data_IF_698445599325
#
_entry.id   IF_698445599325
#
_cell.length_a   1.000
_cell.length_b   1.000
_cell.length_c   1.000
_cell.angle_alpha   90.00
_cell.angle_beta   90.00
_cell.angle_gamma   90.00
#
_symmetry.space_group_name_H-M   'P 1'
#
loop_
_entity.id
_entity.type
_entity.pdbx_description
1 polymer ?
#
# COMPACT_ATOMS: atom_id res chain seq x y z
N UNK A 1 13.85 -10.41 -11.71
CA UNK A 1 12.47 -9.85 -12.34
C UNK A 1 12.07 -9.43 -13.82
N UNK A 2 13.45 -8.17 -14.16
CA UNK A 2 13.24 -7.48 -15.38
C UNK A 2 13.36 -8.49 -16.64
N UNK A 3 14.41 -9.16 -16.86
CA UNK A 3 14.64 -10.29 -17.70
C UNK A 3 13.03 -11.33 -18.26
N UNK A 4 12.43 -11.54 -16.93
CA UNK A 4 11.62 -12.58 -16.67
C UNK A 4 10.07 -12.01 -16.84
N UNK A 5 9.76 -10.63 -17.29
CA UNK A 5 8.45 -9.89 -17.19
C UNK A 5 8.28 -9.14 -16.64
N UNK A 6 9.33 -8.63 -15.52
CA UNK A 6 9.11 -7.83 -14.45
C UNK A 6 8.39 -8.39 -13.16
N UNK A 7 8.15 -7.50 -12.23
CA UNK A 7 7.37 -8.05 -10.87
C UNK A 7 6.48 -6.54 -10.86
N UNK A 8 5.31 -7.06 -10.69
CA UNK A 8 4.17 -5.47 -9.95
C UNK A 8 3.55 -6.22 -8.92
N UNK A 9 3.55 -4.99 -7.68
CA UNK A 9 2.90 -5.97 -6.97
C UNK A 9 1.85 -5.99 -6.56
N UNK A 10 0.70 -5.22 -7.61
CA UNK A 10 -0.85 -5.41 -7.20
C UNK A 10 -1.18 -6.67 -8.35
N UNK A 11 -0.23 -7.46 -9.09
CA UNK A 11 -0.63 -8.16 -9.80
C UNK A 11 -0.12 -9.49 -8.81
N UNK A 12 0.55 -9.34 -8.04
CA UNK A 12 1.58 -10.26 -6.92
C UNK A 12 0.26 -10.51 -6.04
N UNK A 13 -0.10 -9.36 -5.35
CA UNK A 13 -1.45 -9.28 -4.31
C UNK A 13 -2.90 -10.27 -5.17
N UNK A 14 -3.05 -9.97 -6.44
CA UNK A 14 -3.89 -10.88 -6.89
C UNK A 14 -3.89 -12.51 -7.30
N UNK A 15 -2.52 -12.83 -7.54
CA UNK A 15 -2.23 -13.50 -7.66
C UNK A 15 -2.35 -14.58 -6.04
N UNK A 16 -1.71 -13.72 -5.24
CA UNK A 16 -1.81 -14.69 -3.82
C UNK A 16 -3.68 -14.98 -3.90
N UNK A 17 -4.57 -14.27 -3.61
CA UNK A 17 -5.38 -14.69 -2.89
C UNK A 17 -6.19 -15.12 -4.36
N UNK A 18 -5.94 -15.12 -5.64
CA UNK A 18 -6.45 -16.06 -6.56
C UNK A 18 -5.81 -17.56 -6.84
N UNK A 19 -4.48 -17.82 -6.42
CA UNK A 19 -3.82 -19.17 -6.82
C UNK A 19 -2.87 -19.53 -5.66
N UNK A 20 -2.01 -18.61 -4.82
CA UNK A 20 -1.25 -19.08 -4.06
C UNK A 20 -1.53 -19.49 -2.67
N UNK A 21 -2.85 -18.80 -2.11
CA UNK A 21 -3.51 -19.09 -0.90
C UNK A 21 -4.20 -20.87 -1.51
N UNK A 22 -4.29 -21.36 -0.29
CA UNK A 22 -4.34 -22.98 -0.74
C UNK A 22 -5.34 -23.50 0.53
N UNK A 23 -6.58 -22.64 1.13
CA UNK A 23 -6.79 -22.79 2.25
C UNK A 23 -8.49 -23.93 2.35
N UNK A 24 -8.73 -23.95 0.90
CA UNK A 24 -9.58 -24.85 0.76
C UNK A 24 -9.16 -26.13 -0.54
N UNK A 25 -9.76 -27.16 -0.44
CA UNK A 25 -9.84 -28.41 -1.15
C UNK A 25 -9.98 -28.77 -2.36
N UNK A 26 -11.05 -27.82 -2.92
CA UNK A 26 -11.55 -27.71 -3.81
C UNK A 26 -11.30 -26.87 -5.03
N UNK A 27 -10.67 -25.95 -4.56
CA UNK A 27 -10.18 -24.88 -5.55
C UNK A 27 -9.60 -24.02 -5.28
N UNK A 28 -8.24 -23.49 -5.87
CA UNK A 28 -7.05 -22.82 -5.46
C UNK A 28 -7.31 -21.26 -5.12
N UNK A 29 -6.76 -20.74 -4.63
CA UNK A 29 -7.29 -19.27 -3.93
C UNK A 29 -8.35 -19.30 -2.52
N UNK A 30 -8.84 -18.03 -2.99
CA UNK A 30 -9.74 -17.45 -1.77
C UNK A 30 -11.17 -17.67 -2.61
N UNK A 31 -11.39 -17.46 -3.72
CA UNK A 31 -12.56 -17.70 -4.60
C UNK A 31 -12.85 -16.40 -4.52
N UNK A 32 -12.80 -15.14 -4.57
CA UNK A 32 -13.13 -13.83 -4.20
C UNK A 32 -13.99 -13.73 -5.31
N UNK A 33 -15.31 -12.21 -4.83
CA UNK A 33 -16.47 -12.00 -5.99
C UNK A 33 -15.20 -11.20 -6.86
N UNK A 34 -15.59 -10.85 -8.16
CA UNK A 34 -15.18 -10.16 -8.91
C UNK A 34 -14.75 -8.36 -8.57
N UNK A 35 -15.59 -8.21 -7.97
CA UNK A 35 -15.95 -6.72 -7.19
C UNK A 35 -14.10 -6.89 -5.65
N UNK A 36 -14.04 -7.64 -5.35
CA UNK A 36 -13.19 -7.79 -3.94
C UNK A 36 -11.91 -7.37 -5.29
N UNK A 37 -11.74 -8.80 -6.37
CA UNK A 37 -10.40 -8.59 -6.97
C UNK A 37 -10.44 -7.49 -7.56
N UNK A 38 -10.87 -6.65 -7.94
CA UNK A 38 -11.20 -5.77 -9.15
C UNK A 38 -10.24 -4.64 -7.99
N UNK A 39 -11.16 -4.38 -6.49
CA UNK A 39 -10.73 -3.31 -5.53
C UNK A 39 -9.11 -4.00 -5.46
N UNK A 40 -8.63 -4.98 -5.18
CA UNK A 40 -7.32 -5.32 -4.36
C UNK A 40 -6.25 -5.09 -5.57
N UNK A 41 -6.84 -4.99 -7.10
CA UNK A 41 -5.55 -4.48 -8.01
C UNK A 41 -5.90 -3.10 -8.39
N UNK A 42 -5.53 -2.32 -7.77
CA UNK A 42 -5.34 -1.10 -7.34
C UNK A 42 -5.12 0.05 -9.16
N UNK A 43 -3.40 -0.50 -9.28
CA UNK A 43 -3.19 -0.04 -10.07
C UNK A 43 -2.72 -0.52 -11.88
N UNK A 44 -2.63 -0.70 -12.40
CA UNK A 44 -2.52 -1.51 -13.88
C UNK A 44 -2.18 -0.86 -15.10
N UNK A 45 -0.93 -1.60 -15.63
CA UNK A 45 -0.78 -0.90 -16.67
C UNK A 45 -1.58 -1.34 -17.96
N UNK A 46 -1.73 -0.63 -19.05
CA UNK A 46 -2.28 -1.43 -20.16
C UNK A 46 -2.18 -2.97 -20.54
N UNK A 47 -0.36 -3.37 -20.50
CA UNK A 47 0.33 -4.04 -21.16
C UNK A 47 -0.54 -5.15 -20.23
N UNK A 48 -0.29 -5.13 -18.72
CA UNK A 48 -1.08 -6.17 -17.43
C UNK A 48 -2.29 -6.26 -17.74
N UNK A 49 -3.19 -5.31 -17.99
CA UNK A 49 -4.86 -5.13 -18.08
C UNK A 49 -4.88 -6.04 -19.13
N UNK A 50 -4.41 -6.23 -20.38
CA UNK A 50 -5.02 -7.04 -21.53
C UNK A 50 -4.69 -8.82 -21.40
N UNK A 51 -4.13 -9.23 -20.51
CA UNK A 51 -3.29 -10.42 -19.54
C UNK A 51 -4.89 -11.12 -18.75
N UNK A 52 -5.22 -10.10 -17.90
CA UNK A 52 -6.38 -10.11 -16.83
C UNK A 52 -7.85 -10.49 -17.27
N UNK A 53 -7.69 -10.14 -18.55
CA UNK A 53 -9.42 -10.73 -19.24
C UNK A 53 -10.30 -9.50 -18.68
N UNK A 54 -11.46 -9.85 -17.60
CA UNK A 54 -12.75 -9.19 -17.43
C UNK A 54 -12.17 -8.06 -16.62
N UNK A 55 -11.54 -8.58 -15.49
CA UNK A 55 -10.51 -7.47 -14.24
C UNK A 55 -9.92 -6.16 -14.78
N UNK A 56 -9.10 -6.97 -15.91
CA UNK A 56 -8.44 -5.81 -16.71
C UNK A 56 -9.24 -4.78 -17.46
N UNK A 57 -10.17 -5.24 -17.57
CA UNK A 57 -11.12 -4.27 -19.14
C UNK A 57 -11.41 -2.85 -18.62
N UNK A 58 -11.56 -2.53 -17.08
CA UNK A 58 -11.55 -1.72 -16.60
C UNK A 58 -10.50 -0.52 -16.93
N UNK A 59 -9.26 -0.88 -16.85
CA UNK A 59 -8.12 -0.21 -17.08
C UNK A 59 -7.60 0.39 -18.89
N UNK A 60 -8.39 -0.12 -19.36
CA UNK A 60 -8.44 -0.67 -21.09
C UNK A 60 -9.44 0.98 -21.34
N UNK A 61 -10.57 0.48 -20.78
CA UNK A 61 -11.26 1.30 -20.92
C UNK A 61 -11.57 2.71 -19.73
N UNK A 62 -10.18 3.11 -18.98
CA UNK A 62 -10.51 3.95 -18.22
C UNK A 62 -11.61 4.10 -17.22
N UNK A 63 -12.31 3.27 -16.85
CA UNK A 63 -13.02 2.41 -16.13
C UNK A 63 -13.01 3.58 -14.53
N UNK A 64 -13.87 3.62 -13.63
CA UNK A 64 -13.88 3.27 -11.96
C UNK A 64 -13.98 2.02 -11.88
N UNK A 65 -13.33 1.95 -10.35
CA UNK A 65 -14.08 0.62 -9.84
C UNK A 65 -15.09 0.61 -8.93
N UNK A 66 -15.76 -0.09 -8.10
CA UNK A 66 -16.38 0.13 -7.26
C UNK A 66 -16.29 1.58 -5.80
N UNK A 67 -17.36 1.91 -5.67
CA UNK A 67 -17.12 2.59 -4.59
C UNK A 67 -16.60 2.32 -3.02
N UNK A 68 -16.87 1.25 -2.98
CA UNK A 68 -15.91 0.15 -1.93
C UNK A 68 -14.62 0.55 -2.47
N UNK A 69 -14.11 -0.21 -3.37
CA UNK A 69 -12.47 -0.01 -4.15
C UNK A 69 -12.08 1.24 -3.97
N UNK A 70 -13.03 2.65 -4.67
CA UNK A 70 -12.05 3.70 -4.65
C UNK A 70 -12.33 4.48 -3.11
N UNK A 71 -13.27 3.89 -1.89
CA UNK A 71 -13.16 4.20 -0.51
C UNK A 71 -11.94 3.36 0.13
N UNK A 72 -11.66 2.15 0.16
CA UNK A 72 -10.08 1.63 0.45
C UNK A 72 -9.03 2.42 -0.19
N UNK A 73 -8.87 2.64 -1.49
CA UNK A 73 -7.48 3.44 -1.83
C UNK A 73 -7.60 4.88 -0.62
N UNK A 74 -8.40 5.98 -0.26
CA UNK A 74 -8.93 6.65 0.35
C UNK A 74 -7.98 6.29 2.37
N UNK A 75 -8.95 5.32 2.29
CA UNK A 75 -8.98 4.94 4.16
C UNK A 75 -7.36 4.39 4.04
N UNK A 76 -6.99 3.78 3.56
CA UNK A 76 -5.46 3.20 3.26
C UNK A 76 -4.38 4.13 3.48
N UNK A 77 -4.29 5.47 2.20
CA UNK A 77 -4.10 6.52 2.45
C UNK A 77 -3.74 7.35 3.47
N UNK A 78 -4.69 7.45 4.38
CA UNK A 78 -5.07 8.14 5.20
C UNK A 78 -4.61 7.14 6.61
N UNK A 79 -4.67 6.12 6.16
CA UNK A 79 -4.02 4.69 7.63
C UNK A 79 -2.72 5.51 7.51
N UNK A 80 -2.17 5.12 6.35
CA UNK A 80 -0.24 5.11 6.37
C UNK A 80 0.04 6.52 6.97
N UNK A 81 -0.29 7.36 5.93
CA UNK A 81 0.36 8.68 6.41
C UNK A 81 0.14 8.93 7.86
N UNK A 82 -0.87 8.62 8.73
CA UNK A 82 -0.83 8.56 10.28
C UNK A 82 -0.30 8.00 10.77
N UNK A 83 -0.12 6.73 10.44
CA UNK A 83 0.85 5.57 11.12
C UNK A 83 2.34 6.12 11.16
N UNK A 84 2.95 6.69 9.69
CA UNK A 84 4.29 6.98 9.39
C UNK A 84 4.63 7.83 10.02
N UNK A 85 3.64 8.76 10.67
CA UNK A 85 3.78 10.01 11.64
C UNK A 85 4.49 9.44 13.31
N UNK A 86 3.58 8.40 13.74
CA UNK A 86 3.24 8.04 14.86
C UNK A 86 4.89 7.30 14.56
N UNK A 87 5.03 6.28 13.88
CA UNK A 87 6.06 5.38 14.05
C UNK A 87 7.48 6.75 13.60
N UNK A 88 7.50 7.30 12.97
CA UNK A 88 8.77 8.28 12.72
C UNK A 88 8.73 8.91 14.14
N UNK A 89 8.02 9.35 14.71
CA UNK A 89 8.11 9.86 15.95
C UNK A 89 8.67 8.95 17.43
N UNK A 90 8.20 7.54 17.30
CA UNK A 90 8.47 7.14 18.01
C UNK A 90 9.82 6.19 17.87
N UNK A 91 10.22 6.20 16.71
CA UNK A 91 11.48 5.66 16.33
C UNK A 91 12.78 6.82 16.73
N UNK A 92 12.35 7.38 16.91
CA UNK A 92 12.89 9.08 17.02
C UNK A 92 13.70 9.37 15.52
N UNK A 93 13.13 9.17 13.91
CA UNK A 93 12.96 9.76 13.06
C UNK A 93 12.80 11.02 12.70
N UNK A 94 11.61 11.77 13.30
CA UNK A 94 10.36 12.44 12.86
C UNK A 94 10.82 13.25 14.74
N UNK A 95 10.29 14.29 14.60
CA UNK A 95 10.58 15.20 16.24
C UNK A 95 9.33 16.00 16.19
N UNK A 96 8.80 16.24 17.70
CA UNK A 96 7.44 16.90 17.29
C UNK A 96 7.35 18.53 16.66
N UNK A 97 9.17 19.20 16.90
CA UNK A 97 9.13 20.28 16.19
C UNK A 97 9.33 19.98 14.77
N UNK A 98 9.65 19.08 14.62
CA UNK A 98 10.01 19.18 12.70
C UNK A 98 8.03 19.33 12.36
N UNK A 99 7.42 18.79 13.12
CA UNK A 99 5.79 17.86 12.78
C UNK A 99 5.34 19.59 12.94
N UNK A 100 5.58 20.58 13.49
CA UNK A 100 5.30 21.60 13.37
C UNK A 100 5.33 22.74 12.22
N UNK A 101 6.43 21.92 11.38
CA UNK A 101 5.83 22.44 9.59
C UNK A 101 5.41 22.31 9.25
N UNK A 102 4.60 21.89 9.24
CA UNK A 102 3.00 21.17 8.49
C UNK A 102 2.31 21.75 9.22
N UNK A 103 1.57 22.99 8.49
CA UNK A 103 0.70 24.03 9.16
C UNK A 103 -0.77 22.99 9.71
N UNK A 104 -1.11 22.15 9.21
CA UNK A 104 -2.30 21.26 9.10
C UNK A 104 -2.12 20.74 10.67
N UNK A 105 -0.84 20.03 10.72
CA UNK A 105 -0.23 19.49 12.22
C UNK A 105 0.01 20.00 13.48
N UNK A 106 0.52 21.37 12.67
CA UNK A 106 0.64 22.41 14.39
C UNK A 106 -1.05 22.75 14.88
N UNK A 107 -1.84 23.58 13.69
CA UNK A 107 -3.06 23.95 14.24
C UNK A 107 -3.78 22.23 14.74
N UNK A 108 -3.80 21.58 14.62
CA UNK A 108 -4.62 20.60 15.58
C UNK A 108 -4.03 20.21 16.78
N UNK A 109 -2.34 20.31 16.65
CA UNK A 109 -1.52 20.23 17.94
C UNK A 109 -1.80 21.37 19.05
N UNK A 110 -2.33 22.23 18.25
CA UNK A 110 -2.40 23.82 19.19
C UNK A 110 -3.56 23.60 19.79
N UNK A 111 -4.75 23.23 18.90
CA UNK A 111 -5.83 22.99 19.69
C UNK A 111 -6.12 21.44 20.92
N UNK A 112 -4.90 20.62 20.43
CA UNK A 112 -5.04 19.52 21.17
C UNK A 112 -4.78 20.24 22.94
N UNK A 113 -3.03 21.24 22.35
CA UNK A 113 -2.49 21.98 24.21
C UNK A 113 -3.67 23.00 24.23
N UNK A 114 -4.26 23.09 23.72
CA UNK A 114 -5.59 24.43 24.46
C UNK A 114 -6.51 24.11 25.35
N UNK A 115 -6.74 22.36 24.67
CA UNK A 115 -7.97 21.61 25.52
C UNK A 115 -7.96 20.80 26.72
N UNK A 116 -6.41 20.76 26.54
CA UNK A 116 -5.33 20.20 27.94
C UNK A 116 -4.17 20.77 28.19
N UNK A 117 -4.08 21.67 29.00
CA UNK A 117 -2.43 22.44 29.08
C UNK A 117 -1.59 21.76 29.17
N UNK A 118 -1.81 20.30 30.44
CA UNK A 118 -1.16 20.12 31.09
C UNK A 118 -0.51 18.70 30.39
N UNK A 119 -1.08 18.24 29.05
CA UNK A 119 -0.40 17.14 27.76
C UNK A 119 0.81 17.03 28.08
N UNK A 120 1.74 15.78 28.14
CA UNK A 120 2.93 15.67 27.73
C UNK A 120 2.95 15.43 26.08
N UNK A 121 4.27 16.07 25.49
CA UNK A 121 4.57 15.75 23.67
C UNK A 121 3.83 14.27 23.67
N UNK A 122 3.94 13.10 24.13
CA UNK A 122 3.72 11.79 23.64
C UNK A 122 2.30 11.67 23.44
N UNK A 123 1.33 12.20 24.88
CA UNK A 123 -0.28 12.20 24.67
C UNK A 123 -0.49 13.11 23.59
N UNK A 124 0.07 14.55 23.31
CA UNK A 124 0.22 15.59 22.59
C UNK A 124 -0.24 14.87 21.21
N UNK A 125 1.05 14.05 21.24
CA UNK A 125 1.18 14.06 19.39
C UNK A 125 -0.21 12.62 19.16
N UNK A 126 -0.25 11.51 20.15
CA UNK A 126 -1.49 10.43 19.99
C UNK A 126 -2.38 11.42 19.99
N UNK A 127 -2.97 12.30 20.53
CA UNK A 127 -3.77 13.10 20.32
C UNK A 127 -4.36 14.22 19.14
N UNK A 128 -3.18 14.62 18.65
CA UNK A 128 -2.70 15.32 17.33
C UNK A 128 -3.07 14.26 16.16
N UNK A 129 -2.50 12.91 16.06
CA UNK A 129 -2.75 12.25 14.91
C UNK A 129 -4.42 11.85 14.93
N UNK A 130 -4.89 11.54 16.40
CA UNK A 130 -6.62 11.02 16.39
C UNK A 130 -7.64 12.01 15.27
N UNK A 131 -7.57 13.47 15.94
CA UNK A 131 -7.79 14.51 15.83
C UNK A 131 -7.69 14.40 14.34
N UNK A 132 -6.22 14.60 14.02
CA UNK A 132 -6.27 14.73 12.30
C UNK A 132 -7.14 13.06 11.50
N UNK A 133 -6.33 12.23 12.02
CA UNK A 133 -7.62 10.89 11.07
C UNK A 133 -8.93 11.34 10.91
N UNK A 134 -9.82 12.01 12.00
CA UNK A 134 -11.04 11.89 12.42
C UNK A 134 -11.34 12.98 11.38
N UNK A 135 -10.73 14.08 11.21
CA UNK A 135 -10.96 15.16 10.55
C UNK A 135 -10.71 14.57 8.95
N UNK A 136 -9.95 13.75 8.45
CA UNK A 136 -9.89 13.18 7.43
C UNK A 136 -10.95 12.40 6.77
N UNK A 137 -11.46 11.58 7.86
CA UNK A 137 -12.50 10.59 7.65
C UNK A 137 -14.38 11.13 7.58
N UNK A 138 -14.42 12.37 8.45
CA UNK A 138 -15.27 13.08 8.29
C UNK A 138 -15.29 13.55 6.82
N UNK A 139 -14.43 14.24 6.57
CA UNK A 139 -14.34 15.33 5.17
C UNK A 139 -14.63 14.33 4.23
N UNK A 140 -13.99 13.11 4.00
CA UNK A 140 -14.27 11.65 3.06
C UNK A 140 -15.58 11.36 2.85
N UNK A 141 -16.18 11.16 4.56
CA UNK A 141 -17.74 10.75 4.20
C UNK A 141 -18.67 11.93 3.63
N UNK A 142 -18.71 13.17 4.20
CA UNK A 142 -19.33 14.35 3.84
C UNK A 142 -19.28 14.74 2.20
N UNK A 143 -18.23 14.58 1.81
CA UNK A 143 -17.24 15.14 0.39
C UNK A 143 -17.97 14.25 -0.58
N UNK A 144 -17.60 12.79 -0.44
CA UNK A 144 -18.24 11.58 -1.07
C UNK A 144 -19.93 11.92 -0.91
N UNK A 145 -20.39 12.00 -0.03
CA UNK A 145 -21.93 11.89 -0.22
C UNK A 145 -22.49 12.95 -1.18
N UNK A 146 -22.07 14.09 -0.92
CA UNK A 146 -22.02 15.46 -1.56
C UNK A 146 -22.16 14.95 -3.12
N UNK A 147 -21.05 14.28 -3.79
CA UNK A 147 -20.67 13.77 -5.29
C UNK A 147 -21.50 12.92 -5.27
N UNK A 148 -22.15 11.84 -4.76
CA UNK A 148 -22.32 10.43 -5.16
C UNK A 148 -24.31 11.28 -5.18
N UNK A 149 -24.60 12.09 -4.61
CA UNK A 149 -26.08 12.92 -4.39
C UNK A 149 -26.08 14.03 -5.64
N UNK A 150 -25.16 14.57 -5.88
CA UNK A 150 -24.82 15.55 -7.07
C UNK A 150 -24.84 14.82 -8.65
N UNK A 151 -24.59 13.89 -8.64
CA UNK A 151 -24.04 12.78 -9.60
C UNK A 151 -25.28 12.09 -9.85
N UNK A 152 -26.32 11.78 -9.31
CA UNK A 152 -27.18 10.80 -8.94
C UNK A 152 -26.48 9.39 -9.20
N UNK A 153 -25.51 9.20 -8.63
CA UNK A 153 -25.17 7.50 -8.88
C UNK A 153 -26.15 6.82 -8.12
N UNK A 154 -26.82 5.99 -8.90
CA UNK A 154 -27.58 4.86 -8.40
C UNK A 154 -27.18 3.42 -8.75
N UNK A 155 -26.55 3.33 -9.66
CA UNK A 155 -25.96 1.90 -10.31
C UNK A 155 -24.39 2.08 -10.44
N UNK A 156 -23.97 0.72 -10.25
CA UNK A 156 -22.72 0.21 -10.68
C UNK A 156 -22.08 0.83 -11.80
N UNK A 157 -22.99 0.81 -12.80
CA UNK A 157 -22.43 1.23 -14.37
C UNK A 157 -22.47 2.70 -14.42
N UNK A 158 -23.25 3.75 -13.32
CA UNK A 158 -23.14 4.92 -13.32
C UNK A 158 -21.53 5.32 -12.42
N UNK A 159 -20.99 4.63 -11.58
CA UNK A 159 -19.67 4.56 -11.01
C UNK A 159 -18.74 4.43 -11.97
N UNK A 160 -19.02 3.32 -12.64
CA UNK A 160 -17.88 2.79 -13.47
C UNK A 160 -17.61 3.79 -14.71
N UNK A 161 -18.71 4.79 -14.88
CA UNK A 161 -18.51 5.72 -16.22
C UNK A 161 -18.60 7.26 -15.67
N UNK A 162 -18.54 7.55 -14.18
CA UNK A 162 -18.40 8.82 -14.19
C UNK A 162 -16.65 8.90 -13.87
N UNK A 163 -16.42 9.70 -12.89
CA UNK A 163 -15.13 10.40 -12.42
C UNK A 163 -14.94 9.67 -11.20
N UNK A 164 -13.88 9.72 -10.86
CA UNK A 164 -14.05 10.04 -9.18
C UNK A 164 -14.77 10.59 -8.25
N UNK A 165 -15.65 9.58 -7.74
CA UNK A 165 -16.59 9.96 -6.44
C UNK A 165 -16.12 9.71 -5.14
N UNK A 166 -15.35 9.43 -5.04
CA UNK A 166 -14.94 9.11 -3.64
C UNK A 166 -13.47 9.79 -3.71
N UNK A 167 -14.19 11.16 -2.70
CA UNK A 167 -12.64 11.90 -2.33
C UNK A 167 -13.06 12.82 -1.55
N UNK A 168 -11.58 13.52 -1.30
CA UNK A 168 -11.43 14.41 -0.22
C UNK A 168 -12.35 15.60 -0.71
N UNK A 169 -12.44 16.86 0.12
CA UNK A 169 -12.33 18.25 -0.22
C UNK A 169 -11.12 18.96 -0.83
N UNK A 170 -11.21 19.72 -1.71
CA UNK A 170 -10.23 20.72 -1.85
C UNK A 170 -9.02 21.26 -1.22
N UNK A 171 -9.70 21.73 0.35
CA UNK A 171 -8.70 21.79 1.63
C UNK A 171 -8.03 20.96 1.95
N UNK A 172 -8.62 19.92 2.29
CA UNK A 172 -7.98 18.56 2.56
C UNK A 172 -7.14 18.08 1.94
N UNK A 173 -7.70 18.01 0.76
CA UNK A 173 -6.39 17.27 -0.54
C UNK A 173 -5.53 18.31 -0.40
N UNK A 174 -5.05 19.75 -0.51
CA UNK A 174 -4.19 20.09 -0.17
C UNK A 174 -3.36 19.94 1.06
N UNK A 175 -4.01 19.89 2.28
CA UNK A 175 -3.57 19.17 3.69
C UNK A 175 -2.60 18.26 3.48
N UNK A 176 -3.27 16.92 2.72
CA UNK A 176 -2.61 15.89 2.78
C UNK A 176 -1.41 15.79 1.45
N UNK A 177 -1.71 16.43 1.10
CA UNK A 177 -0.58 16.70 0.07
C UNK A 177 0.89 17.48 0.43
N UNK A 178 0.64 18.21 1.14
CA UNK A 178 1.41 18.70 2.15
C UNK A 178 2.13 17.98 3.16
N UNK A 179 1.38 17.13 3.67
CA UNK A 179 1.74 16.36 4.61
C UNK A 179 2.90 15.01 4.38
N UNK A 180 1.97 14.29 3.04
CA UNK A 180 2.38 13.65 2.15
C UNK A 180 3.86 13.95 1.61
N UNK A 181 3.95 15.05 1.00
CA UNK A 181 5.42 15.79 0.71
C UNK A 181 6.29 15.98 1.87
N UNK A 182 6.27 16.43 3.52
CA UNK A 182 6.87 16.64 4.81
C UNK A 182 7.42 14.87 4.84
N UNK A 183 6.74 13.98 4.96
CA UNK A 183 6.60 12.65 5.30
C UNK A 183 8.02 12.13 4.22
N UNK A 184 7.88 12.69 3.08
CA UNK A 184 8.81 11.91 2.16
C UNK A 184 9.98 12.66 2.20
N UNK A 185 10.05 13.82 2.87
CA UNK A 185 11.27 14.61 2.77
C UNK A 185 11.76 14.52 4.26
N UNK A 186 11.60 14.21 5.15
CA UNK A 186 11.89 14.17 6.67
C UNK A 186 11.92 12.48 6.96
N UNK A 187 11.34 11.77 6.39
CA UNK A 187 11.25 10.38 6.82
C UNK A 187 11.59 9.03 5.68
N UNK A 188 11.00 9.51 4.70
CA UNK A 188 11.38 8.17 3.43
C UNK A 188 12.97 8.55 2.86
N UNK A 189 13.08 9.70 2.77
CA UNK A 189 14.95 10.26 2.29
C UNK A 189 15.59 10.38 3.88
N UNK A 190 15.41 10.01 5.02
CA UNK A 190 16.09 10.04 5.82
C UNK A 190 17.12 8.94 5.39
N UNK A 191 18.19 8.98 5.71
CA UNK A 191 19.21 8.22 5.86
C UNK A 191 19.18 6.45 6.23
N UNK A 192 19.15 6.69 7.89
CA UNK A 192 18.48 5.04 8.09
C UNK A 192 17.35 4.68 7.67
N UNK A 193 16.72 5.28 6.99
CA UNK A 193 15.39 4.73 6.04
C UNK A 193 15.87 4.26 4.91
N UNK A 194 17.00 5.47 4.12
CA UNK A 194 17.80 4.47 2.81
C UNK A 194 18.13 3.88 3.06
N UNK A 195 19.12 3.49 3.75
CA UNK A 195 20.01 2.29 4.11
C UNK A 195 19.75 1.02 4.05
N UNK A 196 17.96 1.22 5.47
CA UNK A 196 17.28 -0.10 5.65
C UNK A 196 16.65 -0.83 4.29
N UNK A 197 16.38 0.08 3.39
CA UNK A 197 16.02 0.05 1.94
C UNK A 197 16.96 -0.48 1.19
N UNK A 198 18.07 0.06 1.19
CA UNK A 198 19.18 -0.60 0.62
C UNK A 198 19.71 -2.16 1.11
N UNK A 199 19.56 -2.24 2.15
CA UNK A 199 19.75 -3.83 2.27
C UNK A 199 19.02 -4.38 2.37
N UNK A 200 17.67 -4.04 2.27
CA UNK A 200 16.47 -4.83 1.49
C UNK A 200 16.64 -5.74 0.34
N UNK A 201 17.25 -4.35 -0.73
CA UNK A 201 17.34 -4.63 -1.98
C UNK A 201 18.78 -5.97 -2.26
N UNK A 202 19.79 -5.70 -1.53
CA UNK A 202 20.40 -6.55 -1.32
C UNK A 202 19.91 -7.86 -1.09
N UNK A 203 19.31 -8.13 -0.18
CA UNK A 203 18.50 -9.44 0.49
C UNK A 203 18.33 -9.88 -0.78
N UNK A 204 16.78 -9.25 -1.00
CA UNK A 204 16.06 -9.72 -1.83
C UNK A 204 16.70 -10.19 -3.07
N UNK A 205 17.56 -9.67 -3.59
CA UNK A 205 18.75 -9.45 -4.89
C UNK A 205 19.98 -10.97 -4.58
N UNK A 206 20.43 -11.01 -3.96
CA UNK A 206 20.68 -11.90 -3.20
C UNK A 206 20.34 -13.45 -3.03
N UNK A 207 19.08 -13.45 -2.55
CA UNK A 207 17.94 -14.74 -2.22
C UNK A 207 17.87 -15.18 -4.02
N UNK A 208 17.10 -14.01 -4.48
CA UNK A 208 16.68 -14.13 -6.00
C UNK A 208 17.84 -15.07 -6.27
N UNK A 209 18.77 -14.79 -6.52
CA UNK A 209 20.15 -15.16 -7.27
C UNK A 209 20.34 -16.63 -7.12
N UNK A 210 20.47 -16.99 -5.55
CA UNK A 210 20.54 -18.01 -4.93
C UNK A 210 19.73 -19.10 -5.41
N UNK A 211 18.59 -18.17 -4.71
CA UNK A 211 17.30 -19.41 -5.26
C UNK A 211 16.90 -20.18 -7.13
N UNK A 212 17.19 -18.85 -8.04
CA UNK A 212 17.53 -19.14 -9.09
C UNK A 212 18.32 -20.04 -9.62
N UNK A 213 20.12 -20.19 -8.67
CA UNK A 213 20.80 -21.05 -8.95
C UNK A 213 20.94 -22.48 -8.64
N UNK A 214 19.26 -22.65 -7.80
CA UNK A 214 19.39 -24.04 -6.61
C UNK A 214 18.43 -24.23 -6.12
N UNK A 215 16.98 -24.09 -6.94
CA UNK A 215 15.89 -24.45 -6.76
C UNK A 215 15.19 -25.41 -5.89
N UNK A 216 16.21 -26.55 -5.36
CA UNK A 216 15.63 -27.37 -4.84
C UNK A 216 15.97 -27.42 -3.40
N UNK A 217 16.36 -26.07 -3.28
CA UNK A 217 16.19 -25.21 -1.67
C UNK A 217 14.86 -24.87 -1.36
N UNK A 218 14.12 -25.06 -2.29
CA UNK A 218 12.76 -24.45 -1.77
C UNK A 218 11.66 -25.66 -2.60
N UNK A 219 11.85 -26.82 -2.92
CA UNK A 219 11.25 -27.64 -3.12
C UNK A 219 10.61 -27.56 -4.70
N UNK A 220 11.47 -27.19 -5.32
CA UNK A 220 10.78 -26.55 -6.50
C UNK A 220 12.34 -27.81 -7.85
N UNK A 221 11.28 -28.27 -8.68
CA UNK A 221 11.93 -29.44 -9.29
C UNK A 221 12.67 -28.18 -10.74
N UNK A 222 13.69 -28.97 -11.14
CA UNK A 222 14.50 -28.50 -12.37
C UNK A 222 14.05 -28.52 -13.70
N UNK A 223 13.01 -28.83 -13.37
CA UNK A 223 12.07 -29.07 -14.74
C UNK A 223 11.87 -27.92 -15.44
N UNK A 224 11.26 -27.05 -14.74
CA UNK A 224 10.60 -25.55 -15.14
C UNK A 224 11.60 -24.85 -15.93
N UNK A 225 10.87 -24.22 -17.27
CA UNK A 225 11.75 -23.01 -17.90
C UNK A 225 11.97 -22.05 -16.94
N UNK A 226 13.08 -21.73 -17.36
CA UNK A 226 13.71 -20.40 -16.57
C UNK A 226 12.49 -19.10 -16.52
N UNK A 227 11.59 -18.95 -16.82
CA UNK A 227 10.60 -18.06 -17.07
C UNK A 227 9.51 -18.28 -16.01
N UNK A 228 9.04 -19.51 -15.38
CA UNK A 228 8.36 -20.30 -14.56
C UNK A 228 8.95 -20.23 -13.35
N UNK A 229 10.30 -20.90 -13.29
CA UNK A 229 11.35 -20.77 -12.07
C UNK A 229 11.11 -19.63 -11.54
N UNK A 230 11.69 -18.72 -12.37
CA UNK A 230 11.70 -17.08 -11.68
C UNK A 230 10.32 -16.68 -10.92
N UNK A 231 9.28 -16.91 -11.87
CA UNK A 231 8.10 -16.66 -10.96
C UNK A 231 7.96 -17.65 -9.71
N UNK A 232 8.03 -18.72 -9.76
CA UNK A 232 8.02 -19.58 -8.50
C UNK A 232 8.94 -18.97 -7.18
N UNK A 233 9.89 -18.53 -8.01
CA UNK A 233 11.08 -18.22 -6.54
C UNK A 233 10.95 -17.09 -6.35
N UNK A 234 10.11 -15.61 -7.25
CA UNK A 234 9.68 -14.71 -6.87
C UNK A 234 8.36 -14.59 -5.86
N UNK A 235 7.58 -15.68 -6.14
CA UNK A 235 5.99 -15.84 -4.82
C UNK A 235 7.22 -16.25 -3.81
N UNK A 236 7.88 -17.36 -3.72
CA UNK A 236 8.49 -17.97 -2.67
C UNK A 236 8.61 -16.77 -1.53
N UNK A 237 9.60 -15.93 -2.23
CA UNK A 237 10.26 -14.59 -1.34
C UNK A 237 9.14 -13.76 -1.66
N UNK A 238 8.19 -13.28 -2.09
CA UNK A 238 7.04 -12.26 -1.83
C UNK A 238 6.06 -12.92 -0.40
N UNK A 239 6.45 -14.28 -0.17
CA UNK A 239 5.53 -15.13 0.75
C UNK A 239 6.39 -14.42 2.07
N UNK A 240 7.84 -14.32 2.05
CA UNK A 240 8.44 -14.32 3.42
C UNK A 240 8.31 -12.97 4.02
N UNK A 241 8.21 -13.22 5.36
CA UNK A 241 8.51 -12.37 6.29
C UNK A 241 9.59 -11.66 6.62
N UNK A 242 10.08 -10.34 6.83
CA UNK A 242 11.13 -9.98 7.02
C UNK A 242 12.37 -10.03 7.55
N UNK A 243 11.95 -11.14 8.58
CA UNK A 243 12.67 -11.81 9.65
C UNK A 243 13.04 -13.03 8.84
N UNK A 244 12.21 -13.62 8.36
CA UNK A 244 12.35 -15.30 7.26
C UNK A 244 13.39 -14.92 6.82
N UNK A 245 13.30 -13.99 5.29
CA UNK A 245 14.24 -13.17 4.44
C UNK A 245 15.54 -13.13 5.00
N UNK A 246 15.81 -12.51 6.17
CA UNK A 246 17.03 -12.09 6.84
C UNK A 246 17.81 -13.13 7.38
N UNK A 247 16.99 -14.25 7.77
CA UNK A 247 17.36 -15.61 8.78
C UNK A 247 17.95 -17.06 7.17
N UNK A 248 17.26 -16.24 6.06
CA UNK A 248 17.37 -17.22 4.98
C UNK A 248 18.79 -16.91 4.17
N UNK A 249 18.92 -15.42 4.07
CA UNK A 249 19.87 -14.49 2.90
C UNK A 249 21.03 -15.28 4.72
N UNK A 250 21.21 -15.31 5.67
CA UNK A 250 22.34 -15.48 6.49
C UNK A 250 22.81 -16.94 6.30
N UNK A 251 21.90 -17.83 5.88
CA UNK A 251 21.58 -19.18 5.64
C UNK A 251 22.60 -19.35 4.41
N UNK A 252 21.95 -18.94 3.59
CA UNK A 252 22.28 -19.04 2.14
C UNK A 252 23.62 -18.51 1.27
N UNK A 253 23.64 -17.17 1.82
CA UNK A 253 24.34 -16.06 1.11
C UNK A 253 25.67 -15.56 1.67
N UNK A 254 25.19 -15.37 3.11
CA UNK A 254 26.49 -15.39 4.05
C UNK A 254 27.32 -16.56 4.47
N UNK A 255 28.16 -17.17 3.78
CA UNK A 255 29.14 -18.46 4.28
C UNK A 255 30.64 -17.26 4.96
#
# INVERSE_FOLDING_TARGET
>A
MKEYGGFEHNLQSLRIVDVLENDYVDFKGLNLTFETREGILKHCSNKNALKLGRIGERFIQKKQPSLEAQLVNFADEIAYNHHDIDDGFRSGLLTFDQLQAVPFFKEIALKVKSDSPSINDRQCMRATIRRMMNIFVMDLCHESQLRIDKKNVNTIDDVRNEGTIIALSTDLTKKQQSLKQFLREALYLHPRVQAMTDNAHEVINALFKKLMQNPYLINIDEKHNQHDLAKLVSDYIAGMTDRFALQTFKKLCQD
#
